data_IF_335984319707
#
_entry.id   IF_335984319707
#
_cell.length_a   1.000
_cell.length_b   1.000
_cell.length_c   1.000
_cell.angle_alpha   90.00
_cell.angle_beta   90.00
_cell.angle_gamma   90.00
#
_symmetry.space_group_name_H-M   'P 1'
#
loop_
_entity.id
_entity.type
_entity.pdbx_description
1 polymer ?
#
# COMPACT_ATOMS: atom_id res chain seq x y z
N UNK A 1 -18.38 -6.02 16.62
CA UNK A 1 -18.34 -4.62 16.53
C UNK A 1 -17.30 -4.34 15.70
N UNK A 2 -17.21 -4.77 14.56
CA UNK A 2 -15.97 -3.96 13.58
C UNK A 2 -14.89 -2.41 13.86
N UNK A 3 -13.59 -3.32 14.35
CA UNK A 3 -13.14 -2.57 14.48
C UNK A 3 -12.90 -1.67 13.00
N UNK A 4 -12.69 -0.67 13.22
CA UNK A 4 -12.40 0.41 11.53
C UNK A 4 -11.10 0.88 11.87
N UNK A 5 -9.82 0.85 11.48
CA UNK A 5 -8.95 1.50 11.07
C UNK A 5 -8.74 3.08 10.23
N UNK A 6 -9.48 3.71 10.86
CA UNK A 6 -9.52 5.16 10.26
C UNK A 6 -8.15 5.74 8.85
N UNK A 7 -6.94 5.63 9.34
CA UNK A 7 -5.71 5.70 8.47
C UNK A 7 -4.69 4.42 8.84
N UNK A 8 -4.42 4.81 8.03
CA UNK A 8 -3.67 3.27 7.28
C UNK A 8 -1.65 3.79 7.09
N UNK A 9 -0.68 3.61 7.83
CA UNK A 9 0.44 4.30 7.57
C UNK A 9 0.88 2.53 6.30
N UNK A 10 1.85 3.00 4.84
CA UNK A 10 2.02 2.51 4.50
C UNK A 10 2.96 2.26 3.95
N UNK A 11 4.56 1.15 3.90
CA UNK A 11 6.00 1.97 3.23
C UNK A 11 6.27 1.64 1.79
N UNK A 12 7.31 1.31 1.70
CA UNK A 12 7.60 1.27 0.01
C UNK A 12 7.03 0.02 -0.21
N UNK A 13 7.31 -0.71 0.12
CA UNK A 13 7.21 -2.20 -0.95
C UNK A 13 5.74 -2.25 -1.04
N UNK A 14 4.88 -2.21 -0.21
CA UNK A 14 3.47 -2.57 -0.91
C UNK A 14 3.45 -1.51 -2.59
N UNK A 15 3.79 -0.13 -2.05
CA UNK A 15 3.64 0.87 -3.56
C UNK A 15 4.57 -0.05 -4.83
N UNK A 16 5.88 -0.58 -4.18
CA UNK A 16 6.30 -1.62 -5.22
C UNK A 16 5.76 -2.33 -5.46
N UNK A 17 4.94 -3.49 -4.93
CA UNK A 17 4.42 -4.77 -5.46
C UNK A 17 2.92 -4.06 -6.06
N UNK A 18 2.33 -2.89 -6.06
CA UNK A 18 1.56 -2.17 -6.95
C UNK A 18 2.04 -2.24 -8.32
N UNK A 19 2.78 -1.63 -8.37
CA UNK A 19 3.41 -1.28 -9.80
C UNK A 19 4.32 -2.63 -10.41
N UNK A 20 4.81 -3.65 -9.71
CA UNK A 20 5.31 -4.47 -10.45
C UNK A 20 4.52 -5.29 -10.57
N UNK A 21 3.91 -5.98 -11.55
CA UNK A 21 2.98 -7.02 -11.94
C UNK A 21 3.86 -7.97 -12.02
N UNK A 22 5.07 -8.56 -11.97
CA UNK A 22 5.47 -9.62 -11.58
C UNK A 22 5.87 -9.73 -10.16
N UNK A 23 5.73 -8.81 -9.15
CA UNK A 23 5.82 -9.44 -7.49
C UNK A 23 4.80 -10.38 -6.99
N UNK A 24 5.45 -11.16 -6.51
CA UNK A 24 4.47 -12.71 -5.70
C UNK A 24 3.24 -11.89 -4.78
N UNK A 25 3.29 -10.49 -4.36
CA UNK A 25 2.36 -9.60 -3.47
C UNK A 25 1.51 -8.80 -4.86
N UNK A 26 1.42 -8.57 -5.93
CA UNK A 26 1.31 -7.59 -6.55
C UNK A 26 -0.49 -8.11 -6.48
N UNK A 27 -1.44 -9.30 -6.34
CA UNK A 27 -2.43 -9.34 -7.02
C UNK A 27 -3.32 -9.38 -5.19
N UNK A 28 -2.18 -9.56 -4.47
CA UNK A 28 -3.01 -8.83 -3.10
C UNK A 28 -3.28 -7.52 -2.41
N UNK A 29 -2.15 -6.56 -3.01
CA UNK A 29 -1.96 -5.02 -3.18
C UNK A 29 -3.31 -4.76 -4.00
N UNK A 30 -3.51 -5.21 -5.25
CA UNK A 30 -4.54 -4.75 -5.81
C UNK A 30 -6.12 -5.17 -5.34
N UNK A 31 -6.06 -5.78 -4.88
CA UNK A 31 -7.22 -6.22 -3.91
C UNK A 31 -7.26 -5.69 -2.63
N UNK A 32 -6.29 -5.31 -1.69
CA UNK A 32 -6.70 -4.40 -0.94
C UNK A 32 -6.34 -2.85 -1.20
N UNK A 33 -6.03 -2.23 -2.14
CA UNK A 33 -5.94 -0.65 -2.72
C UNK A 33 -7.57 -0.79 -3.20
N UNK A 34 -8.44 -1.97 -3.73
CA UNK A 34 -9.91 -2.44 -4.62
C UNK A 34 -10.72 -2.39 -2.91
N UNK A 35 -10.51 -2.60 -2.33
CA UNK A 35 -11.29 -2.70 -0.84
C UNK A 35 -11.11 -1.54 0.42
N UNK A 36 -9.90 -1.10 0.80
CA UNK A 36 -10.01 -0.20 1.51
C UNK A 36 -10.59 1.25 1.42
N UNK A 37 -11.21 1.58 2.64
CA UNK A 37 -11.85 2.26 2.52
C UNK A 37 -11.56 3.29 3.85
N UNK A 38 -10.83 3.22 4.04
CA UNK A 38 -9.40 4.10 5.03
C UNK A 38 -8.74 4.80 4.24
N UNK A 39 -7.94 5.85 4.63
CA UNK A 39 -7.10 6.88 4.24
C UNK A 39 -5.61 6.12 4.24
N UNK A 40 -4.85 6.24 3.47
CA UNK A 40 -3.76 5.32 3.02
C UNK A 40 -2.71 6.37 3.16
N UNK A 41 -1.61 6.92 4.72
CA UNK A 41 -0.86 7.83 4.32
C UNK A 41 0.83 6.85 4.15
N UNK A 42 1.44 7.91 3.47
CA UNK A 42 3.08 7.25 3.91
C UNK A 42 4.07 8.12 3.66
N UNK A 43 5.26 8.38 4.13
CA UNK A 43 6.34 9.44 4.24
C UNK A 43 6.86 9.80 2.99
N UNK A 44 7.71 10.90 2.99
CA UNK A 44 8.44 11.18 1.88
C UNK A 44 10.01 10.42 1.54
N UNK A 45 10.22 9.20 2.66
CA UNK A 45 11.44 8.95 2.75
C UNK A 45 10.82 7.54 2.24
N UNK A 46 9.77 6.80 2.17
CA UNK A 46 9.04 5.63 1.49
C UNK A 46 9.04 5.80 0.06
N UNK A 47 8.45 7.15 -0.18
CA UNK A 47 8.40 7.77 -1.37
C UNK A 47 10.03 7.56 -1.96
N UNK A 48 10.76 8.28 -1.46
CA UNK A 48 11.92 8.34 -2.11
C UNK A 48 12.64 6.63 -2.18
N UNK A 49 12.59 5.97 -1.78
CA UNK A 49 12.75 4.42 -1.88
C UNK A 49 12.05 3.81 -3.18
N UNK A 50 10.76 4.35 -2.99
CA UNK A 50 9.66 3.56 -4.48
C UNK A 50 10.78 3.81 -5.73
N UNK A 51 11.16 5.57 -5.65
CA UNK A 51 11.95 5.81 -7.00
C UNK A 51 12.77 5.91 -7.57
N UNK A 52 14.02 5.36 -6.42
CA UNK A 52 15.17 4.98 -6.48
C UNK A 52 15.35 3.53 -7.41
#
# INVERSE_FOLDING_TARGET
MTVRYPFILIDSGIIVAFYNRRDRYHQQVLQFFGTCTSQLITTVGCVTEVMW
#
